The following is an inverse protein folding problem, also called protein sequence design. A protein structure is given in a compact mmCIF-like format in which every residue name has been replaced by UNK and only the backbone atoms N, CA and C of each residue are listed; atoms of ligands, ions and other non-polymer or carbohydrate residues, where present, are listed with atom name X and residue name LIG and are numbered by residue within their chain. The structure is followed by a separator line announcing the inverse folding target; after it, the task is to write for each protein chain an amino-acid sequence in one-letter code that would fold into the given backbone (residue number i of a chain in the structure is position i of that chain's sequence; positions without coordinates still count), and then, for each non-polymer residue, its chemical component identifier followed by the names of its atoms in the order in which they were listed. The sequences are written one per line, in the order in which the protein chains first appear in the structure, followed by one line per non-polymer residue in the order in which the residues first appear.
data_IF_425445027643
#
_entry.id   IF_425445027643
#
_cell.length_a   1.000
_cell.length_b   1.000
_cell.length_c   1.000
_cell.angle_alpha   90.00
_cell.angle_beta   90.00
_cell.angle_gamma   90.00
#
_symmetry.space_group_name_H-M   'P 1'
#
loop_
_entity.id
_entity.type
_entity.pdbx_description
1 polymer ?
#
# COMPACT_ATOMS: atom_id res chain seq x y z
N UNK A 1 4.80 19.04 36.26
CA UNK A 1 4.53 20.06 35.75
C UNK A 1 5.23 20.03 34.22
N UNK A 2 4.16 20.03 33.31
CA UNK A 2 4.70 20.52 31.88
C UNK A 2 5.89 21.19 31.30
N UNK A 3 6.59 20.51 30.65
CA UNK A 3 7.99 21.35 30.05
C UNK A 3 7.61 22.27 28.86
N UNK A 4 6.13 22.01 27.99
CA UNK A 4 6.34 22.31 27.00
C UNK A 4 5.05 23.18 26.98
N UNK A 5 4.75 23.98 26.10
CA UNK A 5 3.15 24.54 25.81
C UNK A 5 2.89 23.86 24.69
N UNK A 6 1.30 23.71 24.64
CA UNK A 6 0.71 22.85 23.50
C UNK A 6 1.11 22.88 21.92
N UNK A 7 1.58 23.99 21.51
CA UNK A 7 2.15 23.95 20.20
C UNK A 7 3.16 23.26 19.94
N UNK A 8 4.21 23.42 21.03
CA UNK A 8 5.48 22.59 21.18
C UNK A 8 5.22 21.73 20.74
N UNK A 9 4.49 21.19 21.85
CA UNK A 9 4.32 19.55 22.22
C UNK A 9 3.82 19.23 20.89
N UNK A 10 2.92 19.27 20.33
CA UNK A 10 2.53 19.15 19.28
C UNK A 10 3.48 18.92 17.73
N UNK A 11 4.18 19.55 17.81
CA UNK A 11 5.39 20.00 16.99
C UNK A 11 6.48 18.55 17.35
N UNK A 12 6.55 18.42 18.72
CA UNK A 12 7.64 17.28 19.22
C UNK A 12 6.76 16.10 18.59
N UNK A 13 5.56 16.03 18.59
CA UNK A 13 4.97 14.42 18.04
C UNK A 13 5.24 14.38 16.87
N UNK A 14 5.31 15.48 16.14
CA UNK A 14 5.45 15.03 14.54
C UNK A 14 7.15 15.02 14.12
N UNK A 15 7.63 15.05 14.69
CA UNK A 15 8.93 15.52 15.10
C UNK A 15 9.72 13.62 15.56
N UNK A 16 9.28 13.44 16.16
CA UNK A 16 8.98 12.07 17.64
C UNK A 16 8.81 10.59 16.53
N UNK A 17 7.31 11.13 15.87
CA UNK A 17 6.75 9.89 15.26
C UNK A 17 7.35 9.16 14.12
N UNK A 18 8.26 9.93 13.67
CA UNK A 18 8.97 8.97 12.40
C UNK A 18 9.78 8.29 12.84
N UNK A 19 10.56 8.28 14.05
CA UNK A 19 11.85 7.78 14.97
C UNK A 19 10.88 6.51 15.83
N UNK A 20 9.55 6.38 16.07
CA UNK A 20 9.14 5.28 16.84
C UNK A 20 8.31 4.35 16.07
N UNK A 21 7.91 5.13 15.37
CA UNK A 21 6.60 4.33 14.53
C UNK A 21 6.95 3.90 12.52
N UNK A 22 7.43 3.14 12.63
CA UNK A 22 7.83 2.75 11.25
C UNK A 22 6.88 3.10 10.35
N UNK A 23 7.11 3.43 9.22
CA UNK A 23 6.38 3.93 7.85
C UNK A 23 5.67 2.71 7.71
N UNK A 24 4.02 2.58 6.79
CA UNK A 24 3.10 1.95 6.23
C UNK A 24 4.05 0.74 5.45
N UNK A 25 5.01 1.14 4.79
CA UNK A 25 5.69 0.72 3.90
C UNK A 25 6.97 -0.38 4.57
N UNK A 26 7.53 -0.16 4.90
CA UNK A 26 8.18 -0.41 6.13
C UNK A 26 7.28 -1.95 6.82
N UNK A 27 6.14 -1.80 7.42
CA UNK A 27 5.24 -2.31 8.15
C UNK A 27 4.99 -3.49 7.46
N UNK A 28 4.38 -3.12 5.90
CA UNK A 28 3.65 -3.97 5.23
C UNK A 28 5.07 -4.87 4.55
N UNK A 29 5.92 -4.35 4.07
CA UNK A 29 7.24 -5.17 3.95
C UNK A 29 7.79 -6.44 4.64
N UNK A 30 7.43 -5.91 6.00
CA UNK A 30 7.81 -6.66 7.15
C UNK A 30 7.36 -8.40 7.21
N UNK A 31 5.58 -7.64 6.97
CA UNK A 31 4.81 -8.70 6.54
C UNK A 31 5.03 -9.87 5.41
N UNK A 32 5.35 -9.27 4.00
CA UNK A 32 5.75 -9.34 2.81
C UNK A 32 6.62 -10.56 2.73
N UNK A 33 8.04 -9.64 3.26
CA UNK A 33 9.03 -10.80 3.92
C UNK A 33 8.95 -12.25 4.94
N UNK A 34 8.08 -11.80 5.90
CA UNK A 34 7.77 -13.03 6.64
C UNK A 34 6.91 -14.32 5.90
N UNK A 35 5.80 -13.27 4.62
CA UNK A 35 4.96 -14.31 4.16
C UNK A 35 5.89 -15.12 3.08
N UNK A 36 6.71 -14.81 2.09
CA UNK A 36 7.37 -15.11 1.44
C UNK A 36 8.89 -16.47 1.85
N UNK A 37 9.19 -16.35 3.38
CA UNK A 37 10.30 -16.92 4.07
C UNK A 37 9.13 -17.91 4.34
N UNK A 38 8.08 -18.16 5.01
CA UNK A 38 7.35 -19.15 4.90
C UNK A 38 6.92 -19.75 3.94
N UNK A 39 6.22 -19.24 3.21
CA UNK A 39 5.94 -20.35 1.45
C UNK A 39 7.30 -20.69 1.40
N UNK A 40 8.37 -19.78 1.34
CA UNK A 40 9.75 -21.02 0.82
C UNK A 40 10.28 -22.17 1.72
N UNK A 41 9.70 -21.95 2.95
CA UNK A 41 10.45 -23.16 3.58
C UNK A 41 8.85 -24.10 3.54
N UNK A 42 7.85 -24.10 3.62
CA UNK A 42 6.64 -25.31 3.02
C UNK A 42 7.53 -25.45 2.04
N UNK A 43 7.36 -25.10 0.31
CA UNK A 43 7.59 -25.50 -0.48
C UNK A 43 8.67 -26.49 -0.47
N UNK A 44 10.18 -26.06 0.15
CA UNK A 44 11.22 -26.63 0.43
C UNK A 44 11.17 -27.38 1.15
N UNK A 45 9.98 -27.87 2.57
CA UNK A 45 9.75 -29.29 2.61
C UNK A 45 8.75 -30.10 2.15
N UNK A 46 8.05 -29.68 1.04
CA UNK A 46 7.62 -29.98 -0.34
C UNK A 46 8.31 -30.41 -1.13
N UNK A 47 9.44 -30.22 -1.31
CA UNK A 47 10.44 -30.93 -1.78
C UNK A 47 10.92 -30.23 -3.37
N UNK A 48 10.58 -28.74 -3.11
CA UNK A 48 11.22 -28.16 -4.24
C UNK A 48 12.15 -27.40 -4.07
N UNK A 49 13.56 -27.80 -4.15
CA UNK A 49 14.86 -27.33 -3.65
C UNK A 49 15.29 -26.18 -4.75
N UNK A 50 14.55 -26.35 -5.66
CA UNK A 50 15.51 -25.59 -7.17
C UNK A 50 15.20 -24.07 -6.98
N UNK A 51 15.75 -22.88 -6.97
CA UNK A 51 15.47 -21.99 -7.15
C UNK A 51 14.09 -20.94 -7.95
N UNK A 52 14.20 -21.69 -9.31
CA UNK A 52 13.47 -21.00 -10.15
C UNK A 52 12.19 -21.69 -9.87
N UNK A 53 11.58 -23.17 -9.45
CA UNK A 53 10.73 -24.01 -9.31
C UNK A 53 10.22 -23.54 -8.07
N UNK A 54 11.16 -22.85 -7.11
CA UNK A 54 10.49 -22.20 -5.88
C UNK A 54 10.20 -20.56 -6.46
N UNK A 55 10.76 -20.07 -6.97
CA UNK A 55 10.31 -18.82 -7.70
C UNK A 55 8.92 -18.76 -8.05
N UNK A 56 8.67 -20.24 -8.96
CA UNK A 56 7.72 -20.06 -9.77
C UNK A 56 6.21 -20.75 -9.02
N UNK A 57 6.57 -21.06 -8.13
CA UNK A 57 5.24 -21.61 -7.24
C UNK A 57 5.39 -20.35 -6.44
N UNK A 58 6.00 -19.66 -5.91
CA UNK A 58 5.69 -18.30 -5.13
C UNK A 58 5.02 -17.51 -5.63
N UNK A 59 5.46 -17.44 -6.55
CA UNK A 59 4.56 -16.30 -7.89
C UNK A 59 2.79 -16.52 -8.24
N UNK A 60 3.10 -18.16 -8.56
CA UNK A 60 1.33 -19.01 -8.80
C UNK A 60 0.61 -18.61 -7.48
N UNK A 61 1.95 -19.19 -6.24
CA UNK A 61 0.58 -18.54 -4.61
C UNK A 61 0.19 -17.16 -4.81
N UNK A 62 1.01 -16.29 -5.04
CA UNK A 62 0.35 -14.95 -5.04
C UNK A 62 -0.66 -14.58 -6.00
N UNK A 63 -0.81 -14.88 -7.30
CA UNK A 63 -0.99 -15.17 -8.28
C UNK A 63 -2.81 -15.66 -7.81
N UNK A 64 -3.01 -17.07 -7.44
CA UNK A 64 -4.32 -17.41 -6.87
C UNK A 64 -4.69 -17.25 -5.48
N UNK A 65 -3.88 -16.71 -4.47
CA UNK A 65 -4.47 -16.43 -2.73
C UNK A 65 -3.70 -14.73 -2.62
N UNK A 66 -3.59 -13.65 -4.06
CA UNK A 66 -4.08 -12.38 -3.85
C UNK A 66 -5.27 -12.43 -2.52
N UNK A 67 -6.39 -12.23 -2.40
CA UNK A 67 -7.13 -12.02 -0.92
C UNK A 67 -6.47 -12.32 0.22
N UNK A 68 -5.90 -13.69 0.14
CA UNK A 68 -5.36 -14.03 1.36
C UNK A 68 -4.29 -13.24 1.85
N UNK A 69 -3.31 -13.04 1.23
CA UNK A 69 -2.13 -12.25 1.06
C UNK A 69 -2.73 -11.09 1.47
N UNK A 70 -3.73 -10.09 0.59
CA UNK A 70 -4.13 -8.39 1.42
C UNK A 70 -4.38 -8.46 2.73
N UNK A 71 -5.12 -9.37 2.70
CA UNK A 71 -5.70 -9.75 4.48
C UNK A 71 -4.66 -10.07 5.35
N UNK A 72 -3.88 -11.18 5.46
CA UNK A 72 -2.82 -11.09 6.00
C UNK A 72 -2.05 -9.94 6.49
N UNK A 73 -1.74 -9.26 5.00
CA UNK A 73 -0.74 -8.08 6.02
C UNK A 73 -1.14 -6.96 6.40
N UNK A 74 -2.83 -6.70 6.05
CA UNK A 74 -3.00 -6.17 6.80
C UNK A 74 -3.72 -6.49 8.10
N UNK A 75 -3.83 -7.32 8.79
CA UNK A 75 -4.24 -8.06 9.78
C UNK A 75 -3.27 -7.81 10.58
N UNK A 76 -1.68 -8.66 10.45
CA UNK A 76 -0.30 -8.48 10.62
C UNK A 76 -0.53 -7.14 11.11
N UNK A 77 -0.55 -5.87 10.30
CA UNK A 77 0.04 -4.41 10.68
C UNK A 77 -1.31 -3.88 11.61
N UNK A 78 -2.27 -4.27 11.78
CA UNK A 78 -3.51 -4.16 12.61
C UNK A 78 -2.94 -4.65 13.93
N UNK A 79 -2.45 -5.87 14.15
CA UNK A 79 -1.75 -6.47 15.47
C UNK A 79 -0.99 -5.77 16.18
N UNK A 80 -0.24 -5.05 15.13
CA UNK A 80 1.94 -4.91 15.54
C UNK A 80 1.21 -3.68 15.90
N UNK A 81 0.99 -2.49 14.92
CA UNK A 81 0.59 -0.82 15.51
C UNK A 81 0.14 -0.18 16.37
N UNK A 82 -1.04 -1.28 17.06
CA UNK A 82 -1.00 -0.45 18.61
C UNK A 82 -0.66 -0.36 20.20
N UNK A 83 0.32 -1.47 19.78
CA UNK A 83 1.47 -1.49 20.83
C UNK A 83 2.99 -0.83 20.19
N UNK A 84 3.07 -1.03 18.62
CA UNK A 84 3.85 0.38 18.89
C UNK A 84 3.35 2.02 18.91
N UNK A 85 2.18 2.04 18.93
CA UNK A 85 1.41 3.55 19.18
C UNK A 85 1.48 3.47 20.81
N UNK A 86 1.29 2.82 21.95
CA UNK A 86 1.30 2.91 22.85
C UNK A 86 2.97 3.02 23.18
N UNK A 87 3.66 1.99 22.76
CA UNK A 87 5.28 2.41 22.79
C UNK A 87 5.52 3.88 22.71
N UNK A 88 5.22 4.13 21.71
CA UNK A 88 5.02 5.74 20.87
C UNK A 88 4.65 6.89 22.23
N UNK A 89 3.56 6.41 22.37
CA UNK A 89 2.73 7.42 23.52
C UNK A 89 3.54 7.68 24.89
N UNK A 90 4.04 6.63 25.36
CA UNK A 90 4.53 6.41 26.47
C UNK A 90 6.25 7.50 26.77
N UNK A 91 6.64 7.65 25.74
CA UNK A 91 7.95 7.96 25.47
C UNK A 91 7.63 9.39 25.61
N UNK A 92 6.64 10.26 24.63
CA UNK A 92 6.33 11.24 24.23
C UNK A 92 5.55 11.82 25.35
N UNK A 93 5.06 11.21 26.25
CA UNK A 93 4.11 11.24 27.33
C UNK A 93 5.49 12.04 28.77
N UNK A 94 6.47 10.92 28.53
CA UNK A 94 7.50 11.34 29.46
C UNK A 94 8.48 12.45 29.11
N UNK A 95 9.00 12.35 27.81
CA UNK A 95 9.46 13.97 27.35
C UNK A 95 8.82 14.87 27.52
N UNK A 96 7.16 15.18 27.94
CA UNK A 96 6.24 16.31 28.22
C UNK A 96 6.55 16.40 29.82
N UNK A 97 6.94 15.70 30.93
CA UNK A 97 6.49 15.46 32.20
C UNK A 97 8.08 15.89 32.33
N UNK A 98 8.09 17.11 33.79
CA UNK A 98 9.66 17.51 34.40
C UNK A 98 10.36 15.76 35.48
N UNK A 99 11.01 15.78 35.15
CA UNK A 99 12.41 14.74 35.77
C UNK A 99 11.60 14.02 36.98
N UNK A 100 11.44 15.22 37.86
CA UNK A 100 10.61 14.63 39.53
C UNK A 100 9.48 13.97 39.18
N UNK A 101 8.43 14.04 38.13
CA UNK A 101 7.47 13.81 37.82
C UNK A 101 7.41 11.92 36.87
N UNK A 102 8.73 12.54 36.57
CA UNK A 102 9.14 11.28 35.70
C UNK A 102 9.44 9.85 37.07
N UNK A 103 10.13 10.19 37.80
CA UNK A 103 10.50 9.28 38.38
C UNK A 103 9.52 8.76 39.52
N UNK A 104 8.73 9.08 39.47
CA UNK A 104 7.17 8.41 40.53
C UNK A 104 6.46 8.16 40.08
N UNK A 105 6.52 7.92 38.59
CA UNK A 105 5.23 7.13 37.85
C UNK A 105 5.85 6.17 36.56
N UNK A 106 4.55 5.61 36.67
CA UNK A 106 4.86 4.42 35.28
C UNK A 106 4.42 5.22 33.96
N UNK A 107 5.37 4.45 32.88
CA UNK A 107 4.67 5.09 31.86
C UNK A 107 3.60 5.41 31.35
N UNK A 108 2.74 4.54 31.65
CA UNK A 108 1.56 4.43 31.64
C UNK A 108 0.46 5.28 32.65
N UNK A 109 0.99 5.78 33.48
CA UNK A 109 0.94 6.68 34.63
C UNK A 109 1.12 8.01 33.60
N UNK A 110 2.42 8.51 33.37
CA UNK A 110 2.33 9.25 32.57
C UNK A 110 1.30 9.80 31.03
N UNK A 111 1.05 8.80 30.71
CA UNK A 111 0.40 8.91 29.61
C UNK A 111 -1.21 9.12 30.29
N UNK A 112 -1.89 8.59 31.51
CA UNK A 112 -2.96 8.86 32.17
C UNK A 112 -2.84 10.37 32.67
N UNK A 113 -1.69 11.08 32.83
CA UNK A 113 -1.30 12.32 33.17
C UNK A 113 -1.49 13.58 32.06
N UNK A 114 -1.01 12.97 30.94
CA UNK A 114 -1.27 13.91 29.62
C UNK A 114 -2.70 13.80 29.49
N UNK A 115 -3.41 12.83 28.96
CA UNK A 115 -4.67 12.59 28.86
C UNK A 115 -5.25 12.90 29.20
N UNK A 116 -5.59 13.51 30.97
CA UNK A 116 -6.41 14.44 31.69
C UNK A 116 -6.39 15.59 31.23
N UNK A 117 -5.12 16.07 30.80
CA UNK A 117 -5.20 17.53 30.67
C UNK A 117 -5.65 17.91 29.27
N UNK A 118 -6.77 18.89 29.07
CA UNK A 118 -7.80 19.11 27.96
C UNK A 118 -6.96 19.55 27.11
N UNK A 119 -5.52 19.60 27.12
CA UNK A 119 -4.99 20.77 26.18
C UNK A 119 -4.26 19.31 25.17
N UNK A 120 -3.27 18.95 26.01
CA UNK A 120 -1.98 18.41 25.81
C UNK A 120 -2.82 16.75 25.59
N UNK A 121 -3.97 16.25 25.86
CA UNK A 121 -5.03 15.16 25.72
C UNK A 121 -5.29 15.01 24.82
N UNK A 122 -6.24 16.18 24.13
CA UNK A 122 -6.29 16.50 22.77
C UNK A 122 -5.47 16.11 21.45
N UNK A 123 -4.68 16.65 22.08
CA UNK A 123 -3.80 16.55 21.00
C UNK A 123 -2.80 14.81 20.77
N UNK A 124 -2.88 14.27 21.60
CA UNK A 124 -2.64 13.38 21.59
C UNK A 124 -3.46 12.06 21.28
N UNK A 125 -4.97 12.84 21.13
CA UNK A 125 -5.77 11.58 20.82
C UNK A 125 -6.00 12.13 18.96
N UNK A 126 -5.50 13.64 18.59
CA UNK A 126 -6.04 13.41 17.26
C UNK A 126 -4.84 13.40 16.62
N UNK A 127 -3.56 12.87 17.31
CA UNK A 127 -2.00 12.52 16.47
C UNK A 127 -2.90 11.30 16.32
N UNK A 128 -3.38 10.69 16.85
CA UNK A 128 -3.26 8.85 16.86
C UNK A 128 -4.32 8.74 15.84
N UNK A 129 -5.58 9.17 15.87
CA UNK A 129 -6.88 9.45 15.06
C UNK A 129 -6.26 9.93 13.92
N UNK A 130 -5.25 10.72 13.38
CA UNK A 130 -5.20 10.95 11.83
C UNK A 130 -4.23 10.04 11.30
N UNK A 131 -2.81 9.79 12.79
CA UNK A 131 -2.42 8.43 11.98
C UNK A 131 -2.55 7.49 11.97
N UNK A 132 -3.12 7.21 12.36
CA UNK A 132 -4.44 5.45 11.81
C UNK A 132 -5.19 6.06 10.28
N UNK A 133 -6.02 6.84 10.50
CA UNK A 133 -6.19 6.73 8.69
C UNK A 133 -5.70 6.69 7.78
N UNK A 134 -4.60 7.92 7.76
CA UNK A 134 -3.35 7.90 7.20
C UNK A 134 -3.00 6.40 6.62
N UNK A 135 -2.50 5.75 7.66
CA UNK A 135 -1.93 4.73 7.78
C UNK A 135 -2.63 3.90 6.30
N UNK A 136 -3.92 3.46 7.08
CA UNK A 136 -4.90 2.03 6.14
C UNK A 136 -5.23 1.94 4.97
N UNK A 137 -5.06 3.29 4.54
CA UNK A 137 -5.28 3.54 3.11
C UNK A 137 -3.72 3.26 2.15
N UNK A 138 -2.44 4.00 3.22
CA UNK A 138 -1.61 3.58 2.43
C UNK A 138 -0.62 2.11 2.62
N UNK A 139 -1.24 1.54 3.58
CA UNK A 139 -0.88 0.10 3.97
C UNK A 139 -1.69 -0.95 3.44
N UNK A 140 -3.04 -0.80 2.66
CA UNK A 140 -2.92 -1.12 1.48
C UNK A 140 -2.73 -0.94 0.30
N UNK A 141 -2.47 0.05 -0.19
CA UNK A 141 -1.67 0.37 -1.70
C UNK A 141 -0.43 -0.44 -0.93
N UNK A 142 0.56 0.20 -0.83
CA UNK A 142 1.37 -0.84 -0.34
C UNK A 142 1.71 -2.36 -0.08
N UNK A 143 0.68 -2.98 0.70
CA UNK A 143 0.07 -4.48 0.23
C UNK A 143 -0.21 -4.59 -1.64
N UNK A 144 -1.08 -4.28 -2.36
CA UNK A 144 -1.04 -4.12 -3.72
C UNK A 144 0.15 -4.46 -3.93
N UNK A 145 1.05 -3.30 -3.63
CA UNK A 145 2.63 -3.26 -4.05
C UNK A 145 3.30 -4.25 -4.24
N UNK A 146 3.31 -4.75 -3.07
CA UNK A 146 4.12 -6.31 -3.00
C UNK A 146 3.34 -7.40 -3.35
N UNK A 147 1.67 -7.33 -3.13
CA UNK A 147 1.40 -8.82 -3.92
C UNK A 147 1.56 -8.33 -5.12
N UNK A 148 2.00 -7.69 -6.15
CA UNK A 148 2.21 -7.60 -7.56
C UNK A 148 4.01 -7.81 -7.86
N UNK A 149 4.49 -7.34 -7.05
CA UNK A 149 6.22 -7.85 -7.06
C UNK A 149 6.22 -9.76 -6.61
N UNK A 150 5.25 -9.92 -5.16
CA UNK A 150 5.04 -11.20 -5.42
C UNK A 150 4.74 -11.97 -6.74
N UNK A 151 3.67 -11.56 -7.40
CA UNK A 151 3.12 -11.91 -8.70
C UNK A 151 4.64 -12.55 -10.20
N UNK A 152 5.12 -11.70 -9.20
CA UNK A 152 6.30 -11.07 -10.25
C UNK A 152 6.02 -10.32 -11.50
N UNK A 153 5.13 -9.17 -11.02
CA UNK A 153 4.82 -8.07 -12.09
C UNK A 153 5.63 -6.94 -11.12
N UNK A 154 6.27 -5.67 -12.07
CA UNK A 154 7.16 -4.62 -11.92
C UNK A 154 5.64 -3.97 -11.18
N UNK A 155 5.69 -2.67 -10.66
CA UNK A 155 5.20 -1.32 -10.21
C UNK A 155 5.91 -0.26 -9.36
N UNK A 156 5.54 0.37 -10.16
CA UNK A 156 6.38 1.52 -9.59
C UNK A 156 5.41 2.48 -8.30
N UNK A 157 5.72 2.10 -6.89
CA UNK A 157 5.23 3.04 -6.56
C UNK A 157 5.63 4.31 -5.42
N UNK A 158 4.29 4.89 -5.64
CA UNK A 158 4.92 6.66 -5.69
C UNK A 158 5.89 6.76 -6.53
N UNK A 159 6.11 7.22 -7.88
CA UNK A 159 6.03 7.95 -9.07
C UNK A 159 6.01 9.74 -8.58
N UNK A 160 6.86 9.81 -7.57
CA UNK A 160 6.97 11.28 -7.33
C UNK A 160 7.36 11.74 -9.35
N UNK A 161 6.46 12.33 -10.17
CA UNK A 161 6.66 12.53 -11.67
C UNK A 161 7.29 13.15 -12.02
N UNK A 162 8.64 13.29 -11.72
CA UNK A 162 10.01 14.46 -12.14
C UNK A 162 10.08 13.48 -13.93
N UNK A 163 9.27 14.15 -14.93
CA UNK A 163 9.68 14.50 -16.21
C UNK A 163 10.05 12.92 -16.84
N UNK A 164 9.41 12.54 -17.09
CA UNK A 164 9.64 11.42 -18.63
C UNK A 164 8.05 11.62 -19.57
N UNK A 165 8.11 12.73 -20.12
CA UNK A 165 7.39 12.37 -21.82
C UNK A 165 6.16 12.08 -22.01
N UNK A 166 5.51 11.88 -21.01
CA UNK A 166 3.96 11.91 -21.44
C UNK A 166 3.61 13.36 -21.71
N UNK A 167 3.07 13.65 -23.33
CA UNK A 167 2.93 14.91 -23.47
C UNK A 167 1.50 14.81 -23.09
N UNK A 168 1.11 15.87 -22.34
CA UNK A 168 -0.06 16.23 -21.99
C UNK A 168 -1.12 15.69 -20.36
N UNK A 169 -0.11 16.15 -19.65
CA UNK A 169 -0.98 16.22 -18.28
C UNK A 169 -1.02 15.71 -17.21
N UNK A 170 -0.56 16.03 -15.54
CA UNK A 170 -0.97 16.08 -14.69
C UNK A 170 0.12 16.10 -13.43
N UNK A 171 -0.03 17.05 -12.93
CA UNK A 171 0.84 17.04 -11.52
C UNK A 171 0.20 17.12 -10.04
N UNK A 172 0.53 16.82 -8.79
CA UNK A 172 0.59 17.03 -7.69
C UNK A 172 -0.46 15.72 -6.55
N UNK A 173 0.29 14.98 -6.33
CA UNK A 173 -0.30 14.30 -5.29
C UNK A 173 -1.67 13.77 -4.69
N UNK A 174 -1.44 12.44 -4.68
CA UNK A 174 -3.00 11.57 -4.11
C UNK A 174 -2.33 10.70 -3.25
N UNK A 175 -2.81 11.09 -1.59
CA UNK A 175 -2.33 10.44 -0.73
C UNK A 175 -2.69 8.64 -0.96
N UNK A 176 -2.84 8.10 -1.78
CA UNK A 176 -3.02 6.88 -2.07
C UNK A 176 -3.12 6.14 -3.21
N UNK A 177 -2.47 6.49 -3.98
CA UNK A 177 -2.77 5.83 -5.50
C UNK A 177 -1.45 4.82 -5.78
N UNK A 178 -1.45 3.58 -6.12
CA UNK A 178 -0.28 3.26 -6.70
C UNK A 178 -0.39 3.18 -8.11
N UNK A 179 0.40 3.70 -8.59
CA UNK A 179 0.26 3.56 -10.42
C UNK A 179 0.99 2.51 -10.69
N UNK A 180 -0.01 1.32 -11.54
CA UNK A 180 0.83 0.23 -11.99
C UNK A 180 1.37 0.76 -13.90
N UNK A 181 1.97 1.54 -14.18
CA UNK A 181 2.30 2.23 -15.39
C UNK A 181 3.71 1.04 -15.54
N UNK A 182 2.52 0.12 -16.95
CA UNK A 182 3.49 -0.47 -17.26
C UNK A 182 3.86 0.20 -18.71
N UNK A 183 5.43 1.05 -17.76
CA UNK A 183 6.24 1.16 -19.04
C UNK A 183 6.26 2.65 -19.91
N UNK A 184 5.03 3.56 -19.61
CA UNK A 184 5.48 4.98 -20.59
C UNK A 184 3.88 4.22 -21.59
N UNK A 185 3.53 2.87 -22.46
CA UNK A 185 2.59 2.63 -22.51
C UNK A 185 1.43 2.48 -22.19
N UNK A 186 0.23 2.64 -23.66
CA UNK A 186 -0.79 2.89 -23.03
C UNK A 186 -1.54 1.91 -22.52
N UNK A 187 -0.51 0.93 -22.00
CA UNK A 187 -1.24 -0.23 -21.68
C UNK A 187 -0.93 -0.72 -19.64
N UNK A 188 -0.81 0.60 -19.05
CA UNK A 188 -1.01 0.77 -17.93
C UNK A 188 -2.23 0.83 -16.93
N UNK A 189 -2.55 0.72 -15.59
CA UNK A 189 -3.80 0.40 -14.76
C UNK A 189 -3.53 1.12 -13.56
N UNK A 190 -4.17 2.44 -12.99
CA UNK A 190 -4.01 3.09 -11.60
C UNK A 190 -5.29 2.48 -10.93
N UNK A 191 -4.51 2.03 -9.93
CA UNK A 191 -4.88 1.51 -8.62
C UNK A 191 -5.61 2.59 -7.43
N UNK A 192 -6.01 3.05 -7.05
CA UNK A 192 -7.18 3.83 -5.60
C UNK A 192 -7.23 3.17 -4.18
N UNK A 193 -6.42 3.25 -3.36
CA UNK A 193 -6.61 2.70 -2.14
C UNK A 193 -7.47 3.23 -1.29
N UNK A 194 -8.48 2.82 -0.95
CA UNK A 194 -9.68 3.34 0.11
C UNK A 194 -9.95 1.87 1.36
N UNK A 195 -9.67 2.55 2.37
CA UNK A 195 -10.07 1.40 3.50
C UNK A 195 -11.42 1.76 4.20
N UNK A 196 -11.89 3.07 3.46
CA UNK A 196 -13.23 3.14 3.66
C UNK A 196 -14.00 3.86 2.96
N UNK A 197 -15.35 3.72 1.91
CA UNK A 197 -15.58 4.02 0.92
C UNK A 197 -16.88 5.41 1.32
N UNK A 198 -17.02 5.59 2.50
CA UNK A 198 -18.45 5.99 2.73
C UNK A 198 -18.54 7.33 3.05
N UNK A 199 -17.20 8.29 3.01
CA UNK A 199 -17.16 9.94 2.59
C UNK A 199 -16.10 10.14 1.72
N UNK A 200 -16.79 10.99 0.50
CA UNK A 200 -15.77 11.72 -0.14
C UNK A 200 -15.60 11.06 -1.42
N UNK A 201 -16.73 9.54 -1.69
CA UNK A 201 -16.71 9.14 -3.58
C UNK A 201 -16.85 10.05 -4.21
N UNK A 202 -17.44 11.15 -4.29
CA UNK A 202 -17.75 12.52 -5.36
C UNK A 202 -16.05 12.55 -5.49
N UNK A 203 -15.53 13.28 -4.75
CA UNK A 203 -14.04 13.85 -4.69
C UNK A 203 -13.39 12.90 -5.09
N UNK A 204 -13.56 12.07 -4.86
CA UNK A 204 -12.38 11.01 -5.07
C UNK A 204 -12.67 10.57 -7.08
N UNK A 205 -13.74 10.46 -7.70
CA UNK A 205 -13.78 10.40 -8.53
C UNK A 205 -13.90 11.20 -9.34
N UNK A 206 -13.80 12.44 -8.66
CA UNK A 206 -13.48 14.09 -9.34
C UNK A 206 -12.32 14.00 -9.85
N UNK A 207 -11.57 13.60 -8.56
CA UNK A 207 -9.97 13.52 -8.38
C UNK A 207 -9.59 12.40 -9.64
N UNK A 208 -10.00 11.21 -9.80
CA UNK A 208 -9.44 10.13 -10.52
C UNK A 208 -10.06 10.80 -12.01
N UNK A 209 -11.28 11.37 -12.50
CA UNK A 209 -11.51 12.30 -14.28
C UNK A 209 -10.19 13.08 -14.29
N UNK A 210 -9.56 13.82 -12.63
CA UNK A 210 -8.51 14.99 -13.02
C UNK A 210 -7.36 14.62 -13.20
N UNK A 211 -6.92 13.38 -13.24
CA UNK A 211 -5.76 12.96 -12.89
C UNK A 211 -5.35 11.85 -14.29
N UNK A 212 -6.53 10.88 -14.33
CA UNK A 212 -6.07 9.52 -15.49
C UNK A 212 -7.27 9.46 -15.87
N UNK A 213 -7.00 8.24 -16.88
CA UNK A 213 -8.14 7.49 -17.31
C UNK A 213 -9.00 6.94 -16.65
N UNK A 214 -10.25 7.56 -16.65
CA UNK A 214 -11.22 6.31 -15.68
C UNK A 214 -11.24 4.72 -15.84
N UNK A 215 -11.32 4.73 -17.31
CA UNK A 215 -11.14 2.85 -18.07
C UNK A 215 -9.84 2.34 -17.75
N UNK A 216 -9.25 3.20 -17.28
CA UNK A 216 -8.07 2.35 -16.65
C UNK A 216 -7.67 2.29 -15.15
N UNK A 217 -9.05 2.81 -14.43
CA UNK A 217 -8.81 2.93 -13.11
C UNK A 217 -9.67 1.83 -12.47
N UNK A 218 -8.98 1.39 -11.03
CA UNK A 218 -9.34 0.49 -10.06
C UNK A 218 -9.71 1.53 -8.50
N UNK A 219 -10.84 1.66 -8.05
CA UNK A 219 -10.53 1.84 -6.49
C UNK A 219 -10.39 0.47 -5.49
N UNK A 220 -9.81 0.92 -5.02
CA UNK A 220 -9.40 -1.04 -4.33
C UNK A 220 -9.58 -0.55 -2.83
N UNK A 221 -10.47 -1.45 -2.44
CA UNK A 221 -11.20 -1.52 -0.70
C UNK A 221 -11.62 -2.92 -0.32
N UNK A 222 -10.88 -3.20 0.47
CA UNK A 222 -11.02 -4.31 1.73
C UNK A 222 -12.48 -4.34 2.82
N UNK A 223 -12.95 -2.83 2.65
CA UNK A 223 -14.21 -2.61 3.50
C UNK A 223 -15.62 -3.14 3.38
N UNK A 224 -16.16 -3.82 4.13
CA UNK A 224 -17.24 -4.41 3.90
C UNK A 224 -18.56 -4.01 3.94
N UNK A 225 -18.33 -2.35 4.11
CA UNK A 225 -19.60 -1.37 4.30
C UNK A 225 -19.82 -0.80 2.68
N UNK A 226 -19.18 -1.40 1.95
CA UNK A 226 -19.05 -0.97 0.07
C UNK A 226 -20.74 -1.45 0.06
N UNK A 227 -21.42 -0.63 -0.95
CA UNK A 227 -22.89 -0.44 -1.37
C UNK A 227 -22.98 -1.06 -3.03
N UNK A 228 -24.30 -1.48 -3.14
CA UNK A 228 -24.33 -1.42 -4.76
C UNK A 228 -24.52 0.14 -5.23
N UNK A 229 -24.89 0.84 -3.95
CA UNK A 229 -25.05 2.39 -4.93
C UNK A 229 -24.09 2.82 -4.93
N UNK A 230 -22.93 2.51 -4.27
CA UNK A 230 -21.34 3.46 -4.49
C UNK A 230 -20.83 2.25 -5.73
N UNK A 231 -20.99 1.63 -5.83
CA UNK A 231 -20.16 0.50 -7.03
C UNK A 231 -20.83 1.04 -8.18
N UNK A 232 -22.29 1.38 -8.40
CA UNK A 232 -23.23 1.93 -9.23
C UNK A 232 -22.64 3.33 -9.48
N UNK A 233 -22.29 4.38 -8.43
CA UNK A 233 -21.30 5.33 -8.78
C UNK A 233 -20.07 5.15 -9.65
N UNK A 234 -19.20 4.24 -9.04
CA UNK A 234 -18.25 4.60 -10.01
C UNK A 234 -18.07 3.52 -11.18
N UNK A 235 -19.09 2.61 -11.43
CA UNK A 235 -19.12 2.20 -12.73
C UNK A 235 -19.45 3.35 -13.68
N UNK A 236 -20.84 4.17 -13.22
CA UNK A 236 -21.10 5.16 -14.23
C UNK A 236 -20.08 6.26 -14.09
N UNK A 237 -18.93 6.04 -13.21
CA UNK A 237 -17.95 6.95 -13.99
C UNK A 237 -16.52 6.47 -14.60
N UNK A 238 -16.75 4.81 -15.32
CA UNK A 238 -15.98 3.99 -15.85
C UNK A 238 -14.98 3.40 -14.88
N UNK A 239 -15.04 3.14 -13.38
CA UNK A 239 -14.37 3.13 -12.58
C UNK A 239 -14.16 2.12 -11.99
N UNK A 240 -13.62 0.56 -11.88
CA UNK A 240 -14.00 -0.58 -11.28
C UNK A 240 -13.53 -0.65 -10.27
N UNK A 241 -14.82 -1.36 -9.51
CA UNK A 241 -14.86 -1.70 -7.83
C UNK A 241 -12.89 -2.83 -8.03
N UNK A 242 -12.27 -2.99 -7.51
CA UNK A 242 -11.30 -3.93 -6.85
C UNK A 242 -11.39 -4.22 -5.51
N UNK A 243 -11.62 -5.54 -4.97
CA UNK A 243 -12.10 -5.89 -3.48
C UNK A 243 -12.04 -7.62 -3.29
N UNK A 244 -11.70 -8.31 -2.19
CA UNK A 244 -12.19 -9.49 -1.96
C UNK A 244 -13.35 -10.06 -2.79
N UNK A 245 -13.07 -11.47 -3.15
CA UNK A 245 -14.32 -12.54 -3.54
C UNK A 245 -15.25 -11.89 -2.62
N UNK A 246 -15.29 -12.60 -1.75
CA UNK A 246 -16.56 -12.64 -0.51
C UNK A 246 -17.39 -11.08 -0.98
N UNK A 247 -16.64 -9.89 -0.84
CA UNK A 247 -17.18 -9.00 -1.01
C UNK A 247 -17.81 -8.90 -2.15
N UNK A 248 -17.09 -9.29 -3.31
CA UNK A 248 -17.59 -9.50 -5.02
C UNK A 248 -18.99 -10.04 -4.91
N UNK A 249 -18.83 -11.48 -4.23
CA UNK A 249 -19.78 -11.87 -4.36
C UNK A 249 -21.47 -11.64 -3.40
N UNK A 250 -21.02 -10.61 -2.34
CA UNK A 250 -21.99 -10.12 -1.69
C UNK A 250 -22.81 -9.02 -2.13
N UNK A 251 -21.95 -8.26 -2.66
CA UNK A 251 -22.46 -6.96 -3.79
C UNK A 251 -23.20 -7.54 -4.62
N UNK A 252 -22.64 -8.48 -5.78
CA UNK A 252 -23.42 -8.97 -6.68
C UNK A 252 -25.17 -9.86 -6.75
N UNK A 253 -24.65 -10.37 -5.19
CA UNK A 253 -26.61 -10.98 -4.78
C UNK A 253 -27.82 -9.97 -4.09
N UNK A 254 -27.09 -8.69 -4.15
CA UNK A 254 -28.00 -7.39 -3.91
C UNK A 254 -28.48 -6.89 -5.39
N UNK A 255 -27.48 -7.32 -6.46
CA UNK A 255 -28.56 -6.81 -7.55
C UNK A 255 -27.84 -7.43 -8.73
N UNK A 256 -28.61 -8.70 -8.73
CA UNK A 256 -28.07 -10.04 -9.41
C UNK A 256 -28.49 -9.27 -10.75
N UNK A 257 -29.43 -8.41 -11.27
CA UNK A 257 -29.95 -7.98 -12.69
C UNK A 257 -28.86 -6.58 -12.98
N UNK A 258 -28.66 -6.39 -12.18
CA UNK A 258 -27.20 -5.10 -11.86
C UNK A 258 -25.77 -5.71 -13.13
N UNK A 259 -25.55 -5.16 -14.37
CA UNK A 259 -24.21 -4.80 -14.09
C UNK A 259 -23.18 -4.40 -13.84
N UNK A 260 -22.39 -4.69 -12.86
CA UNK A 260 -21.91 -3.94 -12.07
C UNK A 260 -20.02 -4.53 -12.36
N UNK A 261 -19.23 -3.29 -12.77
CA UNK A 261 -17.67 -3.82 -12.95
C UNK A 261 -17.31 -3.83 -11.28
N UNK A 262 -17.11 -5.42 -10.88
CA UNK A 262 -16.44 -5.46 -9.65
C UNK A 262 -15.44 -6.51 -10.13
N UNK A 263 -14.06 -6.15 -9.78
CA UNK A 263 -12.97 -7.56 -9.56
C UNK A 263 -12.42 -7.94 -8.21
N UNK A 264 -12.14 -9.39 -8.33
CA UNK A 264 -11.35 -9.39 -6.94
C UNK A 264 -9.82 -8.85 -7.26
N UNK A 265 -8.77 -9.26 -6.52
CA UNK A 265 -7.67 -9.19 -6.28
C UNK A 265 -6.85 -10.31 -7.00
N UNK A 266 -7.39 -11.45 -7.17
CA UNK A 266 -6.63 -12.25 -8.03
C UNK A 266 -6.64 -11.84 -9.46
N UNK A 267 -8.07 -11.47 -9.74
CA UNK A 267 -8.54 -11.36 -11.22
C UNK A 267 -7.82 -10.39 -11.79
N UNK A 268 -7.80 -9.32 -10.63
CA UNK A 268 -7.12 -7.87 -11.09
C UNK A 268 -5.41 -8.40 -11.44
N UNK A 269 -4.66 -9.32 -10.03
CA UNK A 269 -3.56 -9.57 -10.29
C UNK A 269 -3.09 -10.39 -12.04
N UNK A 270 -4.40 -11.10 -11.96
CA UNK A 270 -3.89 -12.22 -13.46
C UNK A 270 -4.19 -11.13 -14.67
N UNK A 271 -4.72 -10.28 -14.56
CA UNK A 271 -4.82 -9.23 -15.27
C UNK A 271 -3.71 -8.96 -15.26
N UNK A 272 -2.78 -8.20 -14.54
CA UNK A 272 -1.96 -7.54 -14.19
C UNK A 272 -0.47 -8.33 -15.18
N UNK A 273 -0.22 -9.34 -14.93
CA UNK A 273 0.54 -10.58 -15.06
C UNK A 273 0.26 -10.62 -17.00
N UNK A 274 -0.61 -10.90 -17.32
CA UNK A 274 -0.75 -10.76 -18.95
C UNK A 274 -0.73 -8.85 -19.31
N UNK A 275 -1.02 -8.27 -18.96
CA UNK A 275 -0.30 -7.04 -19.48
C UNK A 275 0.87 -6.47 -19.76
N UNK A 276 1.59 -7.41 -18.83
CA UNK A 276 3.23 -7.36 -18.43
C UNK A 276 3.76 -8.39 -19.39
N UNK A 277 3.31 -9.39 -18.97
CA UNK A 277 3.67 -10.57 -20.24
C UNK A 277 3.97 -10.26 -21.67
N UNK A 278 2.59 -8.88 -22.22
CA UNK A 278 2.61 -8.44 -23.44
C UNK A 278 3.59 -7.19 -23.37
N UNK A 279 4.05 -6.67 -22.42
CA UNK A 279 4.79 -5.34 -22.54
C UNK A 279 6.07 -6.21 -22.04
N UNK A 280 6.25 -6.89 -21.95
CA UNK A 280 7.87 -7.56 -21.42
C UNK A 280 8.24 -8.24 -22.92
N UNK A 281 7.42 -9.03 -24.10
CA UNK A 281 7.40 -8.89 -24.81
C UNK A 281 7.29 -7.89 -26.06
N UNK A 282 6.97 -7.01 -26.07
CA UNK A 282 7.43 -5.69 -26.87
C UNK A 282 8.68 -5.08 -26.56
N UNK A 283 9.39 -4.77 -25.56
CA UNK A 283 10.14 -4.50 -24.55
C UNK A 283 11.05 -5.24 -24.99
N UNK A 284 11.44 -6.59 -24.81
CA UNK A 284 12.12 -7.54 -25.64
C UNK A 284 12.32 -7.42 -27.35
N UNK A 285 11.42 -7.43 -27.65
CA UNK A 285 11.42 -7.08 -29.26
C UNK A 285 12.39 -5.62 -29.41
N UNK A 286 12.12 -4.86 -29.02
CA UNK A 286 12.60 -3.21 -29.27
C UNK A 286 13.24 -2.70 -28.50
N UNK A 287 14.35 -3.20 -27.70
CA UNK A 287 15.08 -2.99 -26.41
C UNK A 287 15.66 -1.22 -26.82
N UNK A 288 16.50 -1.11 -27.60
CA UNK A 288 16.75 0.34 -27.96
C UNK A 288 15.48 1.27 -27.88
N UNK A 289 14.06 1.16 -27.86
CA UNK A 289 12.72 2.01 -27.92
C UNK A 289 12.25 2.05 -26.53
N UNK A 290 13.18 1.43 -25.40
CA UNK A 290 12.36 0.84 -24.11
C UNK A 290 13.93 1.28 -23.01
N UNK A 291 14.71 1.99 -23.61
CA UNK A 291 15.72 2.20 -22.34
C UNK A 291 15.86 2.67 -20.81
N UNK A 292 14.71 3.75 -21.06
CA UNK A 292 13.95 4.12 -19.75
C UNK A 292 13.19 2.68 -18.71
N UNK A 293 12.86 1.88 -19.37
CA UNK A 293 12.73 1.03 -18.87
C UNK A 293 13.76 0.43 -18.01
N UNK A 294 14.64 0.23 -18.09
CA UNK A 294 15.95 -0.46 -18.08
C UNK A 294 16.33 -0.06 -16.52
N UNK A 295 16.37 1.92 -17.15
CA UNK A 295 16.81 2.70 -16.48
C UNK A 295 16.01 3.14 -15.15
N UNK A 296 14.57 2.78 -15.04
CA UNK A 296 13.38 2.15 -14.13
C UNK A 296 13.99 1.42 -13.14
N UNK A 297 14.22 0.38 -13.72
CA UNK A 297 14.73 -1.05 -12.76
C UNK A 297 15.67 -0.59 -11.73
N UNK A 298 16.99 0.25 -12.49
CA UNK A 298 18.06 0.60 -11.60
C UNK A 298 17.50 1.63 -10.98
N UNK A 299 16.63 2.55 -11.00
CA UNK A 299 16.63 3.78 -9.88
C UNK A 299 15.71 2.67 -8.89
N UNK A 300 14.89 2.09 -8.91
CA UNK A 300 14.13 0.99 -8.33
C UNK A 300 14.81 0.40 -7.45
N UNK A 301 15.69 -0.03 -7.91
CA UNK A 301 16.86 -0.86 -6.82
C UNK A 301 17.68 0.18 -5.81
N UNK A 302 18.02 1.26 -6.04
CA UNK A 302 18.05 2.22 -5.72
C UNK A 302 17.93 2.74 -4.33
N UNK A 303 16.41 3.24 -4.69
CA UNK A 303 15.28 3.24 -3.64
C UNK A 303 14.47 2.81 -3.03
N UNK A 304 14.71 0.74 -3.17
CA UNK A 304 14.30 0.01 -2.86
C UNK A 304 15.51 -0.70 -1.59
N UNK A 305 16.78 -0.03 -1.55
CA UNK A 305 17.28 -0.69 -0.77
C UNK A 305 17.61 -1.34 0.41
N UNK A 306 16.57 -0.57 1.28
CA UNK A 306 16.73 -1.13 2.78
C UNK A 306 15.85 -2.18 2.22
N UNK A 307 15.26 -2.56 1.48
CA UNK A 307 14.20 -3.96 1.17
C UNK A 307 14.46 -4.95 0.38
N UNK A 308 15.20 -5.59 0.47
CA UNK A 308 16.26 -6.74 -0.21
C UNK A 308 15.40 -7.18 -0.91
N UNK A 309 14.33 -8.15 -1.09
CA UNK A 309 13.19 -8.60 -1.70
C UNK A 309 12.61 -7.83 -3.00
N UNK A 310 13.30 -6.70 -2.65
CA UNK A 310 12.88 -5.48 -3.88
C UNK A 310 13.86 -5.53 -4.62
N UNK A 311 15.45 -5.61 -3.90
CA UNK A 311 16.12 -5.31 -4.78
C UNK A 311 16.59 -6.52 -5.51
N UNK A 312 16.27 -7.74 -5.11
CA UNK A 312 16.44 -8.62 -5.60
C UNK A 312 15.28 -9.13 -6.87
N UNK A 313 14.16 -8.73 -6.76
CA UNK A 313 13.15 -8.79 -7.81
C UNK A 313 13.59 -8.07 -9.13
N UNK A 314 14.17 -6.30 -8.75
CA UNK A 314 14.62 -5.93 -10.25
C UNK A 314 15.91 -6.11 -10.52
N UNK A 315 17.00 -6.69 -9.88
CA UNK A 315 18.20 -7.50 -10.08
C UNK A 315 17.85 -8.59 -11.37
N UNK A 316 16.70 -9.62 -10.69
CA UNK A 316 16.47 -10.48 -11.54
C UNK A 316 15.57 -10.04 -12.82
N UNK A 317 14.83 -8.93 -12.96
CA UNK A 317 14.39 -8.31 -14.24
C UNK A 317 15.02 -7.85 -15.31
N UNK A 318 16.23 -7.11 -14.79
CA UNK A 318 17.40 -6.35 -15.22
C UNK A 318 18.20 -7.84 -16.04
N UNK A 319 18.45 -8.75 -15.26
CA UNK A 319 19.04 -9.65 -15.53
C UNK A 319 18.61 -10.40 -16.89
N UNK A 320 17.42 -10.06 -17.34
CA UNK A 320 16.87 -10.57 -18.63
C UNK A 320 17.02 -9.70 -19.56
N UNK A 321 17.50 -8.33 -19.94
CA UNK A 321 17.59 -7.43 -20.28
C UNK A 321 18.23 -8.43 -22.13
N UNK A 322 17.87 -8.12 -23.36
CA UNK A 322 18.67 -8.74 -24.51
C UNK A 322 19.70 -7.92 -24.98
N UNK A 323 20.80 -8.67 -25.16
CA UNK A 323 22.45 -8.29 -25.59
C UNK A 323 22.21 -7.46 -26.86
#
# INVERSE_FOLDING_TARGET
MFLYTVPEYKFLLSLRRNKYIPTPEIMVYESYAAKVQALTTQFSAAGTTDPLALRQQLQEWFATHASEFVLYVLQDCALRYPAKEQSFFQEVAAELLDEDTQKTMTPEQMVDVVMADSGFGEVLKQAGSLARRGRNDKELECALGYLLVGMGVPCAQHCAMADLSLRSAIGLLAPSAAHIALFGTQMGSAVWCKSNMTKRLDDLIAKIKSTTKPELCYVATCAQNVTVAMVKQLNKAHIKLLTLPDNMQRIQALAPRARLDIVSFEQWGEHMRMLFRDCENQVRAHPEEYEDVWQHYQNMMTEMQDFPLMVQFYQELLAAKPQ
#
